data_IF_524885764354
#
_entry.id   IF_524885764354
#
_cell.length_a   1.000
_cell.length_b   1.000
_cell.length_c   1.000
_cell.angle_alpha   90.00
_cell.angle_beta   90.00
_cell.angle_gamma   90.00
#
_symmetry.space_group_name_H-M   'P 1'
#
loop_
_entity.id
_entity.type
_entity.pdbx_description
1 polymer ?
#
# COMPACT_ATOMS: atom_id res chain seq x y z
N UNK A 1 -20.10 7.99 26.34
CA UNK A 1 -19.30 7.05 25.80
C UNK A 1 -19.77 5.98 25.00
N UNK A 2 -19.93 6.60 23.84
CA UNK A 2 -20.91 5.86 22.45
C UNK A 2 -19.62 4.83 21.99
N UNK A 3 -19.72 3.15 21.89
CA UNK A 3 -19.32 2.81 21.51
C UNK A 3 -19.88 2.60 19.54
N UNK A 4 -18.82 2.63 18.69
CA UNK A 4 -18.83 2.42 17.38
C UNK A 4 -18.91 0.52 17.15
N UNK A 5 -20.17 0.40 16.80
CA UNK A 5 -20.50 -0.98 16.15
C UNK A 5 -20.83 -0.92 14.91
N UNK A 6 -19.18 -1.34 14.00
CA UNK A 6 -19.22 -1.62 12.62
C UNK A 6 -19.75 -2.85 12.32
N UNK A 7 -21.34 -3.22 11.34
CA UNK A 7 -21.86 -4.03 11.17
C UNK A 7 -21.46 -4.89 10.27
N UNK A 8 -20.77 -5.96 10.15
CA UNK A 8 -20.51 -6.73 9.10
C UNK A 8 -21.54 -7.48 8.06
N UNK A 9 -22.16 -6.86 7.08
CA UNK A 9 -23.02 -7.53 6.74
C UNK A 9 -21.90 -8.67 5.54
N UNK A 10 -22.15 -9.97 6.03
CA UNK A 10 -21.67 -10.86 5.21
C UNK A 10 -22.56 -11.46 4.10
N UNK A 11 -21.57 -10.65 2.78
CA UNK A 11 -22.11 -11.39 1.23
C UNK A 11 -21.20 -12.49 0.96
N UNK A 12 -21.83 -13.43 0.37
CA UNK A 12 -21.35 -14.79 0.26
C UNK A 12 -20.01 -14.11 -0.92
N UNK A 13 -19.24 -15.61 -1.26
CA UNK A 13 -18.41 -15.19 -2.29
C UNK A 13 -18.67 -15.51 -3.45
N UNK A 14 -19.15 -14.19 -4.00
CA UNK A 14 -19.11 -14.32 -5.53
C UNK A 14 -18.26 -14.72 -6.50
N UNK A 15 -18.59 -15.51 -7.49
CA UNK A 15 -17.31 -16.01 -8.42
C UNK A 15 -16.89 -15.08 -9.12
N UNK A 16 -16.22 -14.07 -8.91
CA UNK A 16 -15.29 -13.31 -9.61
C UNK A 16 -13.91 -13.23 -9.84
N UNK A 17 -13.19 -13.72 -11.18
CA UNK A 17 -11.83 -14.51 -11.27
C UNK A 17 -11.20 -13.06 -10.45
N UNK A 18 -11.44 -11.89 -10.53
CA UNK A 18 -10.60 -10.30 -9.19
C UNK A 18 -11.67 -10.07 -8.43
N UNK A 19 -11.19 -9.71 -6.71
CA UNK A 19 -11.86 -9.39 -5.46
C UNK A 19 -12.26 -7.79 -5.93
N UNK A 20 -13.44 -7.70 -5.77
CA UNK A 20 -14.16 -6.58 -6.05
C UNK A 20 -13.96 -5.51 -4.57
N UNK A 21 -12.62 -5.11 -4.37
CA UNK A 21 -12.53 -4.18 -3.26
C UNK A 21 -13.09 -2.53 -2.94
N UNK A 22 -14.09 -2.66 -4.36
CA UNK A 22 -14.70 -1.51 -3.86
C UNK A 22 -16.04 -1.72 -3.20
N UNK A 23 -16.14 -3.10 -2.72
CA UNK A 23 -17.70 -3.45 -1.76
C UNK A 23 -16.78 -4.04 -0.56
N UNK A 24 -15.35 -4.45 -0.34
CA UNK A 24 -15.45 -4.98 1.08
C UNK A 24 -13.72 -4.16 1.57
N UNK A 25 -13.53 -3.19 1.05
CA UNK A 25 -12.91 -2.31 1.28
C UNK A 25 -11.26 -3.03 1.17
N UNK A 26 -10.44 -1.50 1.70
CA UNK A 26 -9.22 -2.33 1.86
C UNK A 26 -8.93 -3.09 3.08
N UNK A 27 -9.84 -3.33 3.99
CA UNK A 27 -9.98 -4.30 5.96
C UNK A 27 -8.77 -5.38 5.64
N UNK A 28 -9.51 -6.22 4.70
CA UNK A 28 -8.49 -7.85 4.45
C UNK A 28 -7.44 -7.35 4.61
N UNK A 29 -6.62 -8.47 5.80
CA UNK A 29 -5.29 -8.24 6.07
C UNK A 29 -4.27 -8.43 4.09
N UNK A 30 -3.82 -7.81 3.97
CA UNK A 30 -3.53 -8.02 2.47
C UNK A 30 -2.21 -9.05 2.90
N UNK A 31 -1.90 -9.34 1.43
CA UNK A 31 -1.03 -10.54 1.63
C UNK A 31 0.31 -10.15 1.83
N UNK A 32 1.56 -10.89 2.58
CA UNK A 32 2.42 -10.65 2.99
C UNK A 32 3.69 -10.52 1.40
N UNK A 33 3.37 -9.64 1.12
CA UNK A 33 4.33 -9.32 0.33
C UNK A 33 3.94 -9.88 -1.46
N UNK A 34 4.65 -9.76 -2.81
CA UNK A 34 4.27 -9.56 -4.17
C UNK A 34 3.99 -11.35 -3.90
N UNK A 35 4.96 -12.39 -3.84
CA UNK A 35 4.70 -13.79 -3.60
C UNK A 35 3.02 -14.43 -3.35
N UNK A 36 2.41 -13.44 -1.96
CA UNK A 36 1.31 -13.68 -1.97
C UNK A 36 0.30 -13.29 -3.14
N UNK A 37 0.49 -11.83 -3.10
CA UNK A 37 0.10 -10.83 -3.97
C UNK A 37 -0.59 -11.84 -5.77
N UNK A 38 0.50 -12.35 -5.67
CA UNK A 38 0.59 -13.18 -7.35
C UNK A 38 -0.56 -14.50 -7.08
N UNK A 39 -0.37 -15.43 -5.97
CA UNK A 39 -0.92 -16.56 -5.66
C UNK A 39 -2.43 -15.79 -5.74
N UNK A 40 -2.67 -14.98 -5.42
CA UNK A 40 -4.38 -14.25 -5.51
C UNK A 40 -4.60 -14.09 -6.90
N UNK A 41 -3.83 -13.49 -7.88
CA UNK A 41 -4.02 -12.89 -9.16
C UNK A 41 -3.77 -14.27 -10.02
N UNK A 42 -4.74 -15.12 -10.35
CA UNK A 42 -5.48 -16.39 -10.71
C UNK A 42 -6.04 -15.90 -11.66
N UNK A 43 -5.48 -15.57 -13.45
CA UNK A 43 -5.98 -15.60 -14.34
C UNK A 43 -6.02 -13.93 -14.90
N UNK A 44 -4.77 -13.34 -14.24
CA UNK A 44 -4.49 -11.99 -14.40
C UNK A 44 -3.15 -11.99 -15.20
N UNK A 45 -3.15 -11.75 -16.65
CA UNK A 45 -1.85 -11.43 -17.43
C UNK A 45 -0.86 -10.11 -17.36
N UNK A 46 -1.56 -8.83 -16.62
CA UNK A 46 -0.80 -7.94 -16.15
C UNK A 46 -1.37 -7.56 -15.18
N UNK A 47 -0.75 -7.26 -14.35
CA UNK A 47 -1.43 -5.79 -12.93
C UNK A 47 -0.32 -4.61 -12.89
N UNK A 48 -0.56 -3.40 -12.87
CA UNK A 48 -0.19 -2.05 -12.45
C UNK A 48 -0.75 -1.61 -11.23
N UNK A 49 -0.55 -1.76 -9.86
CA UNK A 49 -1.61 -0.62 -8.88
C UNK A 49 -0.21 0.82 -9.29
N UNK A 50 -1.18 1.57 -9.00
CA UNK A 50 -0.44 2.54 -8.72
C UNK A 50 -1.43 3.44 -7.76
N UNK A 51 -1.07 3.78 -6.26
CA UNK A 51 -1.92 4.71 -5.18
C UNK A 51 -0.85 5.70 -4.80
N UNK A 52 -1.45 6.79 -4.06
CA UNK A 52 -0.73 7.45 -3.30
C UNK A 52 -1.99 7.87 -2.25
N UNK A 53 -1.38 7.45 -0.65
CA UNK A 53 -1.93 7.46 0.49
C UNK A 53 -1.27 8.29 1.64
N UNK A 54 -1.81 8.52 2.47
CA UNK A 54 -1.26 9.56 3.71
C UNK A 54 0.06 8.02 4.41
N UNK A 55 0.75 9.62 4.67
CA UNK A 55 1.74 8.26 5.39
C UNK A 55 1.94 9.46 6.67
N UNK A 56 2.47 8.66 7.49
CA UNK A 56 2.55 8.85 9.38
C UNK A 56 4.20 8.37 8.95
N UNK A 57 5.30 9.63 10.13
CA UNK A 57 6.32 9.80 9.96
C UNK A 57 6.64 9.32 11.69
N UNK A 58 7.72 8.49 12.04
CA UNK A 58 7.59 7.99 13.38
C UNK A 58 8.94 8.76 13.29
N UNK A 59 9.55 9.99 14.41
CA UNK A 59 11.12 10.54 14.38
C UNK A 59 12.40 9.73 15.36
N UNK A 60 11.69 8.91 16.17
CA UNK A 60 12.35 7.80 17.05
C UNK A 60 13.34 6.68 16.09
N UNK A 61 12.35 6.35 14.97
CA UNK A 61 12.68 5.30 14.20
C UNK A 61 13.09 5.90 12.81
N UNK A 62 13.29 7.30 12.52
CA UNK A 62 13.20 7.88 10.96
C UNK A 62 12.19 6.64 9.96
N UNK A 63 11.28 6.15 10.26
CA UNK A 63 10.56 5.88 9.46
C UNK A 63 9.33 6.45 8.89
N UNK A 64 8.91 6.29 7.89
CA UNK A 64 7.89 6.66 7.18
C UNK A 64 6.86 5.20 7.27
N UNK A 65 5.97 5.33 7.46
CA UNK A 65 5.10 4.36 7.47
C UNK A 65 3.38 4.67 6.96
N UNK A 66 2.76 3.44 6.17
CA UNK A 66 1.64 3.97 5.28
C UNK A 66 0.95 2.57 4.75
N UNK A 67 0.39 3.09 4.72
CA UNK A 67 -0.39 1.32 4.24
C UNK A 67 -1.36 1.32 2.65
N UNK A 68 -0.66 0.49 2.04
CA UNK A 68 -0.65 0.11 0.44
C UNK A 68 -2.10 -0.74 0.10
N UNK A 69 -3.00 -0.27 -0.83
CA UNK A 69 -3.76 -0.78 -1.13
C UNK A 69 -3.46 -2.13 -1.28
N UNK A 70 -4.06 -3.43 -1.41
CA UNK A 70 -3.69 -4.23 -1.57
C UNK A 70 -2.17 -5.57 -1.34
N UNK A 71 -1.19 -4.59 -0.72
CA UNK A 71 0.41 -5.10 -0.54
C UNK A 71 0.13 -4.83 1.42
N UNK A 72 -0.61 -3.86 1.87
CA UNK A 72 -0.71 -3.71 3.79
C UNK A 72 0.15 -3.24 3.53
N UNK A 73 0.32 -2.81 5.25
CA UNK A 73 1.21 -2.13 5.89
C UNK A 73 2.78 -1.76 5.56
N UNK A 74 3.46 -0.72 4.95
CA UNK A 74 5.00 -0.79 4.38
C UNK A 74 4.96 0.53 5.94
N UNK A 75 6.86 -0.15 5.44
CA UNK A 75 7.84 0.81 6.26
C UNK A 75 8.89 0.85 5.22
N UNK A 76 9.26 2.62 5.47
CA UNK A 76 10.68 2.70 4.77
C UNK A 76 11.29 4.06 5.61
N UNK A 77 12.26 3.58 5.82
CA UNK A 77 13.52 4.56 6.71
C UNK A 77 14.39 5.65 5.84
N UNK A 78 13.61 6.23 6.14
CA UNK A 78 14.16 7.43 5.67
C UNK A 78 16.03 7.95 5.94
N UNK A 79 16.88 8.17 5.14
CA UNK A 79 18.39 8.60 5.49
C UNK A 79 18.66 9.71 6.72
N UNK A 80 17.60 10.60 6.57
CA UNK A 80 17.73 11.93 6.85
C UNK A 80 16.31 12.17 7.74
N UNK A 81 16.37 12.40 8.88
CA UNK A 81 15.02 13.15 9.31
C UNK A 81 14.25 14.33 8.69
N UNK A 82 13.07 14.13 8.77
CA UNK A 82 12.11 15.01 7.89
C UNK A 82 11.62 15.78 9.14
N UNK A 83 11.24 17.63 8.60
CA UNK A 83 10.65 18.25 9.67
C UNK A 83 9.18 17.69 10.00
N UNK A 84 8.79 17.82 11.75
CA UNK A 84 7.23 17.03 11.46
C UNK A 84 6.10 17.73 11.29
N UNK A 85 6.57 18.81 9.89
CA UNK A 85 5.65 20.18 10.04
C UNK A 85 5.56 20.12 8.43
N UNK A 86 4.29 19.16 7.96
CA UNK A 86 3.39 19.16 6.86
C UNK A 86 2.88 17.53 6.00
N UNK A 87 1.75 17.66 5.14
CA UNK A 87 1.04 16.12 4.80
C UNK A 87 2.50 15.38 4.27
N UNK A 88 2.62 14.66 4.96
CA UNK A 88 3.44 13.18 3.88
C UNK A 88 2.51 12.46 3.71
N UNK A 89 3.23 12.01 1.90
CA UNK A 89 2.11 11.25 1.49
C UNK A 89 3.31 9.83 0.28
N UNK A 90 2.84 8.65 0.42
CA UNK A 90 3.59 7.73 -0.15
C UNK A 90 2.85 7.53 -1.30
N UNK A 91 3.19 7.88 -2.87
CA UNK A 91 3.08 7.29 -3.75
C UNK A 91 3.89 5.89 -4.22
N UNK A 92 2.98 5.05 -4.65
CA UNK A 92 3.82 3.39 -5.19
C UNK A 92 2.76 3.27 -5.95
N UNK A 93 3.98 2.47 -7.01
CA UNK A 93 3.97 1.81 -8.21
C UNK A 93 4.15 0.64 -8.47
N UNK A 94 3.88 -0.62 -8.69
CA UNK A 94 4.22 -2.05 -8.91
C UNK A 94 4.69 -1.47 -9.90
N UNK A 95 6.19 -2.50 -10.10
CA UNK A 95 6.86 -2.55 -10.94
C UNK A 95 7.03 -3.92 -11.79
N UNK A 96 6.82 -4.34 -13.11
CA UNK A 96 6.64 -5.92 -13.61
C UNK A 96 5.89 -5.73 -14.77
N UNK A 97 5.17 -6.72 -15.34
CA UNK A 97 4.22 -7.05 -15.70
C UNK A 97 2.86 -7.76 -14.88
N UNK A 98 3.75 -8.70 -14.18
CA UNK A 98 2.87 -8.86 -13.46
C UNK A 98 3.72 -8.45 -11.73
N UNK A 99 3.21 -7.95 -10.92
CA UNK A 99 4.12 -7.17 -9.88
C UNK A 99 5.08 -8.23 -9.00
N UNK A 100 6.12 -7.71 -9.27
CA UNK A 100 7.71 -8.36 -9.10
C UNK A 100 8.39 -7.53 -8.11
N UNK A 101 7.96 -6.13 -8.09
CA UNK A 101 8.40 -4.85 -7.40
C UNK A 101 8.07 -3.81 -7.10
N UNK A 102 8.15 -2.79 -6.31
CA UNK A 102 7.73 -1.66 -5.58
C UNK A 102 8.37 -0.55 -5.99
N UNK A 103 7.94 0.69 -6.79
CA UNK A 103 8.48 1.75 -6.53
C UNK A 103 7.66 2.87 -5.49
N UNK A 104 8.55 3.12 -4.25
CA UNK A 104 7.93 4.32 -3.34
C UNK A 104 8.62 5.50 -3.41
N UNK A 105 7.57 6.51 -3.55
CA UNK A 105 7.90 7.83 -3.62
C UNK A 105 7.19 8.69 -2.48
N UNK A 106 8.04 9.35 -1.43
CA UNK A 106 7.63 10.17 -0.45
C UNK A 106 7.76 11.64 -0.66
N UNK A 107 6.38 12.28 -0.64
CA UNK A 107 6.32 13.34 -0.79
C UNK A 107 5.99 14.34 0.12
N UNK A 108 6.77 15.29 0.64
CA UNK A 108 6.34 16.36 1.74
C UNK A 108 5.90 17.44 1.31
N UNK A 109 4.60 17.63 1.76
CA UNK A 109 4.28 19.62 1.22
C UNK A 109 3.95 19.28 -0.61
N UNK A 110 4.23 18.13 -1.24
CA UNK A 110 3.54 17.61 -2.50
C UNK A 110 5.61 17.75 -3.05
N UNK A 111 6.06 18.24 -1.93
CA UNK A 111 7.77 17.58 -2.97
C UNK A 111 8.27 16.54 -3.13
N UNK A 112 8.82 16.03 -3.66
CA UNK A 112 9.11 14.54 -3.79
C UNK A 112 10.74 14.80 -2.96
N UNK A 113 10.70 13.90 -1.48
CA UNK A 113 11.63 14.01 -0.39
C UNK A 113 12.72 12.63 -0.58
N UNK A 114 12.15 11.45 -0.92
CA UNK A 114 12.93 10.22 -0.97
C UNK A 114 11.88 9.30 -1.84
N UNK A 115 12.78 8.54 -2.70
CA UNK A 115 12.55 7.37 -3.42
C UNK A 115 12.89 5.98 -3.21
N UNK A 116 12.77 4.99 -3.07
CA UNK A 116 13.10 4.04 -2.87
C UNK A 116 12.36 2.67 -3.56
N UNK A 117 13.41 1.52 -4.26
CA UNK A 117 12.54 0.30 -5.70
C UNK A 117 12.99 -0.62 -4.49
N UNK A 118 11.98 -1.76 -4.22
CA UNK A 118 11.78 -3.03 -3.50
C UNK A 118 11.65 -3.60 -4.69
N UNK A 119 12.41 -5.23 -4.66
CA UNK A 119 12.13 -6.28 -5.79
C UNK A 119 12.77 -5.91 -7.04
N UNK A 120 12.52 -5.86 -8.19
CA UNK A 120 12.62 -5.91 -9.51
C UNK A 120 12.31 -4.84 -10.47
N UNK A 121 12.38 -3.65 -9.90
CA UNK A 121 12.17 -2.61 -10.82
C UNK A 121 12.76 -2.29 -11.82
N UNK A 122 13.05 -2.50 -13.13
CA UNK A 122 13.99 -2.11 -14.03
C UNK A 122 14.04 -0.93 -14.30
#
# INVERSE_FOLDING_TARGET
MSDCHCRHDTLSPDSGHVRNFAVTGFADPAPDGFGALQATLQGVDALQIRACVDAAYDPATQQACFRIPLLGPQRVTLPLPIPPHGPLKACCETCGILPQGLKVTLYLNGVAIFTTTRGACP
#
